data_IF_819083815171
#
_entry.id   IF_819083815171
#
_cell.length_a   1.000
_cell.length_b   1.000
_cell.length_c   1.000
_cell.angle_alpha   90.00
_cell.angle_beta   90.00
_cell.angle_gamma   90.00
#
_symmetry.space_group_name_H-M   'P 1'
#
loop_
_entity.id
_entity.type
_entity.pdbx_description
1 polymer ?
#
# COMPACT_ATOMS: atom_id res chain seq x y z
N UNK A 1 -2.56 0.98 -8.42
CA UNK A 1 -3.25 0.84 -7.08
C UNK A 1 -3.14 2.00 -6.44
N UNK A 2 -2.56 2.71 -6.71
CA UNK A 2 -2.27 4.44 -5.46
C UNK A 2 -3.56 4.92 -5.00
N UNK A 3 -5.00 5.08 -5.62
CA UNK A 3 -6.32 4.98 -5.39
C UNK A 3 -6.34 4.14 -4.30
N UNK A 4 -6.56 3.04 -5.20
CA UNK A 4 -7.01 1.99 -3.99
C UNK A 4 -6.27 1.84 -2.33
N UNK A 5 -5.06 2.17 -2.64
CA UNK A 5 -4.32 1.88 -1.35
C UNK A 5 -4.19 3.35 -0.41
N UNK A 6 -4.83 4.79 -1.15
CA UNK A 6 -5.02 5.32 -0.19
C UNK A 6 -6.45 5.64 0.82
N UNK A 7 -7.03 5.19 -0.22
CA UNK A 7 -8.71 5.20 -0.08
C UNK A 7 -9.03 4.22 1.26
N UNK A 8 -8.22 3.34 1.08
CA UNK A 8 -8.47 1.69 2.04
C UNK A 8 -8.80 2.22 3.42
N UNK A 9 -8.44 3.34 4.21
CA UNK A 9 -8.39 3.93 5.34
C UNK A 9 -9.95 4.25 5.40
N UNK A 10 -10.38 5.05 4.48
CA UNK A 10 -11.60 5.32 4.96
C UNK A 10 -11.48 7.00 5.14
N UNK A 11 -10.61 7.89 6.11
CA UNK A 11 -10.74 8.42 6.87
C UNK A 11 -9.32 9.18 6.12
N UNK A 12 -8.95 9.18 4.87
CA UNK A 12 -7.96 9.92 4.33
C UNK A 12 -6.87 10.27 5.09
N UNK A 13 -6.37 9.27 5.77
CA UNK A 13 -5.12 8.99 6.85
C UNK A 13 -3.98 8.53 6.47
N UNK A 14 -4.09 7.94 5.00
CA UNK A 14 -3.43 7.48 3.86
C UNK A 14 -3.00 8.13 2.72
N UNK A 15 -1.54 8.51 3.32
CA UNK A 15 -0.90 10.13 1.55
C UNK A 15 -0.86 9.26 0.76
N UNK A 16 -1.47 9.51 -0.62
CA UNK A 16 -1.71 9.09 -1.87
C UNK A 16 -0.04 9.15 -2.10
N UNK A 17 0.74 9.75 -1.79
CA UNK A 17 2.01 10.29 -1.57
C UNK A 17 2.79 8.84 -0.99
N UNK A 18 2.53 8.89 0.01
CA UNK A 18 2.83 7.56 0.94
C UNK A 18 2.74 6.28 -0.11
N UNK A 19 1.44 5.87 -0.58
CA UNK A 19 1.10 5.13 -1.35
C UNK A 19 1.90 4.79 -2.63
N UNK A 20 2.25 5.72 -2.93
CA UNK A 20 3.31 6.04 -4.34
C UNK A 20 4.80 5.37 -4.00
N UNK A 21 5.16 6.24 -3.11
CA UNK A 21 6.76 5.99 -2.48
C UNK A 21 6.12 4.16 -2.03
N UNK A 22 5.60 3.70 -1.31
CA UNK A 22 5.63 1.92 -1.39
C UNK A 22 5.57 1.11 -2.50
N UNK A 23 4.69 1.85 -3.31
CA UNK A 23 4.72 1.20 -4.83
C UNK A 23 5.85 1.24 -5.62
N UNK A 24 6.98 2.12 -5.69
CA UNK A 24 8.32 2.16 -5.86
C UNK A 24 8.80 1.20 -5.37
N UNK A 25 9.26 1.59 -4.30
CA UNK A 25 10.23 0.46 -3.20
C UNK A 25 9.76 -0.73 -3.85
N UNK A 26 9.00 -1.42 -3.48
CA UNK A 26 8.33 -2.81 -3.80
C UNK A 26 9.08 -3.23 -5.07
N UNK A 27 8.60 -1.64 -6.37
CA UNK A 27 9.02 -2.54 -7.23
C UNK A 27 10.62 -2.54 -7.48
N UNK A 28 11.34 -1.55 -7.16
CA UNK A 28 12.88 -1.36 -6.61
C UNK A 28 13.48 -2.18 -6.19
N UNK A 29 12.75 -3.31 -4.94
CA UNK A 29 13.18 -4.42 -4.56
C UNK A 29 13.43 -4.26 -2.89
N UNK A 30 13.11 -2.85 -2.80
CA UNK A 30 13.91 -2.37 -1.30
C UNK A 30 12.99 -2.93 -0.34
N UNK A 31 11.58 -2.95 -0.25
CA UNK A 31 10.85 -3.90 0.59
C UNK A 31 9.64 -4.51 0.10
N UNK A 32 9.42 -5.90 0.86
CA UNK A 32 8.41 -6.70 0.46
C UNK A 32 7.18 -6.27 0.45
N UNK A 33 6.05 -6.72 -0.30
CA UNK A 33 4.42 -6.35 -0.20
C UNK A 33 4.20 -6.24 1.27
N UNK A 34 4.67 -6.83 1.93
CA UNK A 34 4.11 -7.38 3.09
C UNK A 34 4.55 -5.90 4.30
N UNK A 35 5.69 -5.32 3.79
CA UNK A 35 6.93 -4.30 4.67
C UNK A 35 5.50 -3.85 4.19
N UNK A 36 5.49 -2.96 2.87
CA UNK A 36 5.09 -2.02 2.22
C UNK A 36 3.40 -1.89 2.94
N UNK A 37 2.74 -2.85 3.01
CA UNK A 37 1.23 -2.84 3.38
C UNK A 37 1.38 -2.59 4.68
N UNK A 38 2.49 -2.92 5.51
CA UNK A 38 2.31 -2.93 7.39
C UNK A 38 2.82 -1.50 7.03
N UNK A 39 3.73 -0.60 6.53
CA UNK A 39 4.06 0.70 6.55
C UNK A 39 2.58 1.38 6.22
N UNK A 40 2.04 1.47 5.52
CA UNK A 40 1.00 1.67 4.90
C UNK A 40 -0.40 1.85 6.00
N UNK A 41 -0.64 0.78 6.31
CA UNK A 41 -1.34 0.45 7.87
C UNK A 41 -1.41 0.78 8.95
N UNK A 42 0.09 1.60 9.53
CA UNK A 42 0.07 2.15 10.37
C UNK A 42 -0.64 3.39 10.65
N UNK A 43 -0.12 4.26 9.65
CA UNK A 43 -1.23 5.72 9.19
C UNK A 43 -2.68 5.40 9.73
N UNK A 44 -3.44 4.10 9.38
CA UNK A 44 -4.54 4.02 9.89
C UNK A 44 -4.52 4.10 11.54
N UNK A 45 -5.07 5.21 12.00
CA UNK A 45 -5.43 5.27 13.08
C UNK A 45 -6.54 4.02 13.97
N UNK A 46 -7.93 3.63 13.02
CA UNK A 46 -8.90 3.04 13.02
C UNK A 46 -8.63 1.83 12.52
N UNK A 47 -7.53 0.97 12.38
CA UNK A 47 -7.69 -0.35 11.77
C UNK A 47 -8.49 -0.99 10.95
N UNK A 48 -8.70 0.10 10.40
CA UNK A 48 -10.00 -0.50 8.76
C UNK A 48 -8.94 -0.97 7.71
N UNK A 49 -7.92 -0.63 7.34
CA UNK A 49 -6.89 -0.52 6.40
C UNK A 49 -6.95 -2.00 6.32
N UNK A 50 -6.91 -2.46 4.89
CA UNK A 50 -6.88 -3.96 5.31
C UNK A 50 -5.70 -4.60 4.61
N UNK A 51 -4.46 -5.33 5.26
CA UNK A 51 -3.20 -5.02 4.74
C UNK A 51 -2.82 -6.52 3.49
N UNK A 52 -4.09 -7.57 4.01
CA UNK A 52 -3.73 -8.60 3.08
C UNK A 52 -4.20 -7.88 1.92
N UNK A 53 -5.79 -7.24 1.53
CA UNK A 53 -5.75 -6.29 0.11
C UNK A 53 -4.44 -5.79 -0.55
N UNK A 54 -3.83 -4.94 0.52
CA UNK A 54 -2.96 -4.07 0.26
C UNK A 54 -1.80 -4.77 -0.39
N UNK A 55 -1.20 -5.60 0.11
CA UNK A 55 0.02 -6.79 -0.19
C UNK A 55 -0.71 -7.13 -1.84
N UNK A 56 -2.08 -7.84 -1.78
CA UNK A 56 -2.07 -8.18 -3.31
C UNK A 56 -1.76 -7.24 -4.19
N UNK A 57 -2.54 -6.19 -4.04
CA UNK A 57 -2.13 -4.83 -4.89
C UNK A 57 -0.61 -4.37 -4.92
N UNK A 58 0.36 -4.86 -4.13
CA UNK A 58 1.32 -4.35 -4.09
C UNK A 58 2.02 -5.66 -4.96
N UNK A 59 1.90 -6.76 -5.48
CA UNK A 59 2.24 -7.54 -5.91
C UNK A 59 2.17 -7.75 -7.23
N UNK A 60 0.87 -6.85 -7.75
CA UNK A 60 0.15 -7.61 -8.61
C UNK A 60 1.11 -6.39 -9.39
N UNK A 61 1.44 -5.12 -8.82
CA UNK A 61 2.15 -3.88 -9.85
C UNK A 61 3.35 -4.10 -9.65
N UNK A 62 4.00 -5.41 -9.03
CA UNK A 62 5.89 -5.77 -9.01
C UNK A 62 5.54 -6.35 -10.39
N UNK A 63 4.19 -7.63 -10.85
CA UNK A 63 4.31 -8.19 -11.67
C UNK A 63 3.89 -7.81 -13.22
N UNK A 64 3.87 -6.26 -13.20
CA UNK A 64 3.27 -6.00 -14.12
C UNK A 64 2.12 -6.01 -14.99
N UNK A 65 1.58 -6.75 -13.82
CA UNK A 65 -0.18 -7.51 -14.10
C UNK A 65 -1.36 -5.95 -13.81
N UNK A 66 -1.33 -5.03 -14.49
CA UNK A 66 -2.69 -4.28 -14.78
C UNK A 66 -3.53 -4.22 -15.57
#
# INVERSE_FOLDING_TARGET
PVLELSTMCGHSMVSPNLARKMLEWVREGRRTPEQAAATLGRFCSCGIFNPARAVRLLEAARTGNK
#
